data_IF_957062258247
#
_entry.id   IF_957062258247
#
_cell.length_a   1.000
_cell.length_b   1.000
_cell.length_c   1.000
_cell.angle_alpha   90.00
_cell.angle_beta   90.00
_cell.angle_gamma   90.00
#
_symmetry.space_group_name_H-M   'P 1'
#
loop_
_entity.id
_entity.type
_entity.pdbx_description
1 polymer ?
#
# COMPACT_ATOMS: atom_id res chain seq x y z
N UNK A 1 8.32 -21.65 6.57
CA UNK A 1 7.37 -20.78 6.43
C UNK A 1 6.95 -20.07 5.28
N UNK A 2 6.32 -20.12 4.81
CA UNK A 2 6.33 -19.49 3.37
C UNK A 2 6.30 -17.81 2.97
N UNK A 3 6.92 -17.70 1.77
CA UNK A 3 7.92 -16.08 1.91
C UNK A 3 6.90 -15.75 0.61
N UNK A 4 6.47 -14.46 0.12
CA UNK A 4 5.97 -13.72 -0.73
C UNK A 4 6.61 -13.04 -1.39
N UNK A 5 7.28 -12.97 -2.61
CA UNK A 5 7.67 -12.10 -3.55
C UNK A 5 6.69 -10.86 -4.48
N UNK A 6 7.39 -9.57 -3.99
CA UNK A 6 6.15 -8.90 -4.85
C UNK A 6 7.21 -7.70 -5.66
N UNK A 7 7.39 -8.15 -6.81
CA UNK A 7 8.46 -7.07 -7.94
C UNK A 7 7.92 -6.03 -8.88
N UNK A 8 8.53 -5.37 -8.84
CA UNK A 8 8.66 -4.30 -10.23
C UNK A 8 9.42 -4.12 -11.03
N UNK A 9 9.77 -3.22 -11.81
CA UNK A 9 10.53 -3.49 -12.79
C UNK A 9 11.68 -3.05 -12.20
N UNK A 10 11.70 -2.14 -11.23
CA UNK A 10 12.71 -1.58 -10.55
C UNK A 10 13.34 -1.67 -8.96
N UNK A 11 12.28 -2.78 -8.06
CA UNK A 11 12.09 -3.12 -6.82
C UNK A 11 11.78 -4.12 -6.87
N UNK A 12 12.11 -4.95 -5.87
CA UNK A 12 12.04 -5.97 -5.13
C UNK A 12 11.49 -6.17 -3.59
N UNK A 13 10.20 -6.75 -3.03
CA UNK A 13 10.00 -6.39 -1.79
C UNK A 13 9.57 -8.10 -1.21
N UNK A 14 9.71 -8.72 -0.25
CA UNK A 14 9.57 -10.21 0.21
C UNK A 14 8.95 -9.46 1.66
N UNK A 15 7.52 -10.49 1.99
CA UNK A 15 6.77 -10.77 2.82
C UNK A 15 6.90 -11.96 3.25
N UNK A 16 6.79 -11.69 4.94
CA UNK A 16 6.71 -12.91 5.76
C UNK A 16 6.87 -13.14 6.92
N UNK A 17 7.11 -14.15 7.84
CA UNK A 17 7.09 -13.87 9.07
C UNK A 17 8.34 -13.55 9.77
N UNK A 18 9.57 -13.84 8.85
CA UNK A 18 10.67 -13.06 9.39
C UNK A 18 11.19 -11.86 8.56
N UNK A 19 9.99 -10.95 8.55
CA UNK A 19 10.65 -9.93 6.90
C UNK A 19 10.10 -8.36 7.43
N UNK A 20 10.85 -8.02 7.67
CA UNK A 20 10.56 -6.57 7.83
C UNK A 20 9.15 -5.79 7.51
N UNK A 21 7.93 -4.89 8.72
CA UNK A 21 6.82 -4.68 8.20
C UNK A 21 6.73 -3.86 6.92
N UNK A 22 5.60 -3.97 6.07
CA UNK A 22 5.26 -3.18 4.83
C UNK A 22 4.25 -2.95 4.96
N UNK A 23 4.40 -1.52 4.45
CA UNK A 23 3.34 -0.81 4.40
C UNK A 23 2.54 -0.64 2.80
N UNK A 24 1.59 -0.98 2.67
CA UNK A 24 0.57 -1.48 1.55
C UNK A 24 0.25 0.25 1.30
N UNK A 25 0.43 0.95 0.09
CA UNK A 25 -0.57 2.15 0.03
C UNK A 25 -2.27 2.01 -0.05
N UNK A 26 -2.97 2.66 -0.11
CA UNK A 26 -4.62 2.82 0.15
C UNK A 26 -5.06 3.91 -0.91
N UNK A 27 -4.30 5.39 -0.41
CA UNK A 27 -4.50 6.19 -1.18
C UNK A 27 -4.86 6.07 -2.51
N UNK A 28 -4.88 5.62 -3.33
CA UNK A 28 -5.03 4.89 -4.89
C UNK A 28 -6.32 4.15 -4.84
N UNK A 29 -7.22 4.36 -4.23
CA UNK A 29 -8.09 3.93 -4.33
C UNK A 29 -9.78 4.98 -4.10
N UNK A 30 -10.47 4.62 -5.42
CA UNK A 30 -11.32 4.98 -5.73
C UNK A 30 -12.64 5.64 -4.36
N UNK A 31 -12.91 4.78 -3.85
CA UNK A 31 -13.59 4.69 -2.51
C UNK A 31 -13.48 5.05 -1.52
N UNK A 32 -12.11 5.84 -1.49
CA UNK A 32 -11.47 6.05 -0.18
C UNK A 32 -11.49 7.72 0.02
N UNK A 33 -12.19 8.44 -0.92
CA UNK A 33 -12.24 9.77 -0.60
C UNK A 33 -12.44 10.14 0.72
N UNK A 34 -12.25 10.88 1.22
CA UNK A 34 -12.45 11.69 2.35
C UNK A 34 -13.14 12.38 1.58
N UNK A 35 -14.56 12.86 1.70
CA UNK A 35 -15.45 13.91 1.23
C UNK A 35 -14.73 14.74 1.10
N UNK A 36 -14.80 15.35 -0.13
CA UNK A 36 -14.30 16.78 -0.61
C UNK A 36 -14.73 17.77 0.67
N UNK A 37 -13.80 18.04 1.22
CA UNK A 37 -13.84 19.32 2.05
C UNK A 37 -14.87 19.92 1.59
N UNK A 38 -16.12 19.97 1.48
CA UNK A 38 -16.65 21.41 1.10
C UNK A 38 -16.72 22.74 1.99
N UNK A 39 -15.50 23.08 1.71
CA UNK A 39 -14.78 24.61 2.37
C UNK A 39 -15.80 25.32 1.59
N UNK A 40 -17.01 25.30 1.81
CA UNK A 40 -17.65 26.33 1.35
C UNK A 40 -17.42 27.55 1.59
N UNK A 41 -16.54 28.55 1.46
CA UNK A 41 -16.36 29.95 1.36
C UNK A 41 -17.62 30.69 0.55
#
# INVERSE_FOLDING_TARGET
MTKTLVSSATKEVVIGFDQPFVMIGERINPNRQKTAFRRNV
#
